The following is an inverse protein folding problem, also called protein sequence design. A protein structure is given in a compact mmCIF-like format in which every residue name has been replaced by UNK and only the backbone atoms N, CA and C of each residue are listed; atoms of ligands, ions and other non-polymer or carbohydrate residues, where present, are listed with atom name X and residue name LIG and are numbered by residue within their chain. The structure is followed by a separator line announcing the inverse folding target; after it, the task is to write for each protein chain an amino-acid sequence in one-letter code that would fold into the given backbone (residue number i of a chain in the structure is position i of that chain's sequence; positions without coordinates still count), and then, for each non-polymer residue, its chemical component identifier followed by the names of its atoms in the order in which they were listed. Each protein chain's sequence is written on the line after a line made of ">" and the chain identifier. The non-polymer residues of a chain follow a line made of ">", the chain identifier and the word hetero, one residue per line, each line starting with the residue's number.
data_IF_103143764521
#
_entry.id   IF_103143764521
#
_cell.length_a   1.000
_cell.length_b   1.000
_cell.length_c   1.000
_cell.angle_alpha   90.00
_cell.angle_beta   90.00
_cell.angle_gamma   90.00
#
_symmetry.space_group_name_H-M   'P 1'
#
loop_
_entity.id
_entity.type
_entity.pdbx_description
1 polymer ?
#
# COMPACT_ATOMS: atom_id res chain seq x y z
N UNK A 1 -10.33 -14.03 2.54
CA UNK A 1 -10.44 -12.78 2.99
C UNK A 1 -11.51 -11.38 1.97
N UNK A 2 -11.12 -11.50 0.36
CA UNK A 2 -12.34 -10.53 -0.07
C UNK A 2 -13.74 -11.12 -0.19
N UNK A 3 -13.62 -12.43 0.07
CA UNK A 3 -14.67 -12.68 0.02
C UNK A 3 -15.91 -12.77 1.37
N UNK A 4 -15.04 -12.22 2.17
CA UNK A 4 -15.14 -12.13 3.75
C UNK A 4 -15.91 -10.53 3.46
N UNK A 5 -15.33 -9.82 3.24
CA UNK A 5 -15.28 -8.29 2.97
C UNK A 5 -17.12 -8.34 2.12
N UNK A 6 -17.20 -8.68 0.78
CA UNK A 6 -18.25 -8.50 0.04
C UNK A 6 -19.52 -9.17 1.01
N UNK A 7 -19.09 -10.56 1.89
CA UNK A 7 -20.29 -10.65 2.49
C UNK A 7 -20.71 -9.81 3.72
N UNK A 8 -20.36 -8.96 4.23
CA UNK A 8 -20.31 -8.15 5.47
C UNK A 8 -20.25 -7.02 5.17
N UNK A 9 -20.77 -6.39 3.24
CA UNK A 9 -20.27 -5.19 2.42
C UNK A 9 -19.52 -4.36 3.12
N UNK A 10 -18.75 -4.78 3.86
CA UNK A 10 -17.18 -4.10 4.37
C UNK A 10 -16.06 -4.03 3.57
N UNK A 11 -15.51 -2.60 3.67
CA UNK A 11 -14.47 -1.77 2.75
C UNK A 11 -13.46 -2.75 3.14
N UNK A 12 -12.48 -3.44 2.03
CA UNK A 12 -10.75 -3.80 2.41
C UNK A 12 -9.93 -3.05 2.09
N UNK A 13 -8.97 -3.28 3.29
CA UNK A 13 -7.74 -2.77 3.85
C UNK A 13 -6.33 -3.72 3.40
N UNK A 14 -6.04 -3.78 2.69
CA UNK A 14 -4.55 -4.36 2.50
C UNK A 14 -3.61 -4.08 2.64
N UNK A 15 -2.45 -4.81 3.70
CA UNK A 15 -1.16 -4.24 3.79
C UNK A 15 -0.17 -5.23 2.88
N UNK A 16 0.74 -4.54 2.37
CA UNK A 16 1.52 -4.60 1.41
C UNK A 16 3.04 -5.31 1.62
N UNK A 17 3.13 -6.05 1.77
CA UNK A 17 4.95 -6.46 2.42
C UNK A 17 5.78 -5.53 1.73
N UNK A 18 6.52 -4.69 2.64
CA UNK A 18 7.92 -3.87 2.34
C UNK A 18 8.59 -4.61 2.57
N UNK A 19 9.03 -5.22 4.06
CA UNK A 19 10.09 -6.05 4.64
C UNK A 19 10.87 -6.94 4.28
N UNK A 20 10.22 -7.27 3.10
CA UNK A 20 10.72 -8.86 2.95
C UNK A 20 10.09 -8.81 1.29
N UNK A 21 9.24 -8.01 1.25
CA UNK A 21 8.34 -8.57 -0.42
C UNK A 21 9.43 -7.41 -1.67
N UNK A 22 8.68 -7.19 -2.59
CA UNK A 22 9.25 -6.49 -3.61
C UNK A 22 8.39 -5.89 -4.07
N UNK A 23 8.88 -4.59 -4.99
CA UNK A 23 7.97 -3.60 -5.70
C UNK A 23 7.21 -4.22 -6.85
N UNK A 24 7.62 -5.50 -7.13
CA UNK A 24 6.82 -6.01 -8.75
C UNK A 24 5.75 -6.98 -7.66
N UNK A 25 6.34 -7.79 -6.76
CA UNK A 25 5.07 -8.56 -5.85
C UNK A 25 4.02 -7.67 -5.24
N UNK A 26 3.77 -6.58 -4.95
CA UNK A 26 3.15 -5.38 -3.94
C UNK A 26 2.21 -5.15 -5.33
N UNK A 27 2.74 -5.02 -6.80
CA UNK A 27 1.97 -4.31 -8.03
C UNK A 27 1.55 -4.94 -8.74
N UNK A 28 1.71 -6.44 -8.42
CA UNK A 28 1.18 -7.44 -9.17
C UNK A 28 -0.17 -8.09 -8.16
N UNK A 29 -0.02 -7.64 -6.67
CA UNK A 29 -0.94 -8.03 -6.52
C UNK A 29 -2.31 -7.20 -6.62
N UNK A 30 -1.67 -5.53 -6.12
CA UNK A 30 -2.84 -4.56 -6.46
C UNK A 30 -3.42 -5.00 -8.46
N UNK A 31 -2.97 -5.31 -9.06
CA UNK A 31 -3.26 -5.71 -10.61
C UNK A 31 -3.87 -7.03 -10.45
N UNK A 32 -3.56 -8.18 -9.72
CA UNK A 32 -4.42 -9.18 -9.38
C UNK A 32 -6.32 -9.22 -8.97
N UNK A 33 -5.86 -8.08 -7.68
CA UNK A 33 -7.19 -7.79 -7.44
C UNK A 33 -8.01 -6.93 -7.66
N UNK A 34 -7.47 -6.02 -8.68
CA UNK A 34 -8.75 -4.75 -9.02
C UNK A 34 -8.20 -4.76 -10.41
N UNK A 35 -7.88 -5.33 -11.57
CA UNK A 35 -7.69 -5.42 -12.89
C UNK A 35 -8.98 -6.03 -13.87
N UNK A 36 -9.56 -5.53 -13.85
CA UNK A 36 -10.97 -5.90 -15.02
C UNK A 36 -10.51 -6.43 -16.54
N UNK A 37 -9.41 -6.02 -17.30
CA UNK A 37 -8.86 -5.92 -18.25
C UNK A 37 -8.52 -7.36 -18.89
N UNK A 38 -7.41 -7.49 -20.03
CA UNK A 38 -6.65 -8.71 -20.20
C UNK A 38 -5.05 -8.51 -19.16
N UNK A 39 -4.61 -9.33 -18.51
CA UNK A 39 -3.33 -9.06 -17.44
C UNK A 39 -2.66 -11.07 -17.51
N UNK A 40 -1.58 -11.06 -17.02
CA UNK A 40 -0.98 -11.86 -16.54
C UNK A 40 -1.67 -12.26 -15.01
N UNK A 41 -1.73 -10.83 -14.30
CA UNK A 41 -2.19 -11.27 -13.14
C UNK A 41 -4.24 -11.27 -12.82
N UNK A 42 -4.86 -10.70 -14.08
CA UNK A 42 -6.14 -10.70 -14.19
C UNK A 42 -7.17 -12.07 -14.49
N UNK A 43 -5.68 -12.72 -15.52
CA UNK A 43 -6.47 -14.14 -16.06
C UNK A 43 -5.94 -15.13 -14.78
N UNK A 44 -4.83 -15.05 -14.11
CA UNK A 44 -4.69 -15.99 -12.59
C UNK A 44 -5.80 -15.36 -11.93
N UNK A 45 -6.22 -14.48 -11.49
CA UNK A 45 -7.20 -14.36 -10.74
C UNK A 45 -9.03 -15.39 -11.11
N UNK A 46 -9.39 -15.10 -13.07
CA UNK A 46 -9.94 -15.54 -13.46
C UNK A 46 -10.06 -17.25 -13.07
N UNK A 47 -8.62 -18.29 -12.89
CA UNK A 47 -8.38 -19.60 -12.73
C UNK A 47 -8.61 -19.70 -11.43
N UNK A 48 -8.52 -18.72 -10.78
CA UNK A 48 -9.08 -19.28 -9.35
C UNK A 48 -10.30 -19.21 -8.57
N UNK A 49 -11.21 -18.80 -9.93
CA UNK A 49 -12.22 -18.65 -9.86
C UNK A 49 -12.85 -17.37 -9.60
N UNK A 50 -12.44 -16.50 -9.74
CA UNK A 50 -13.24 -15.11 -9.26
C UNK A 50 -12.90 -14.32 -10.98
N UNK A 51 -14.25 -14.25 -11.60
CA UNK A 51 -14.31 -13.19 -12.91
C UNK A 51 -13.74 -11.63 -12.63
N UNK A 52 -15.04 -11.49 -11.92
CA UNK A 52 -14.80 -9.66 -11.80
C UNK A 52 -13.76 -9.05 -10.74
N UNK A 53 -13.06 -8.22 -11.16
CA UNK A 53 -12.51 -7.93 -9.84
C UNK A 53 -13.11 -7.47 -8.77
N UNK A 54 -12.30 -7.15 -8.06
CA UNK A 54 -12.49 -6.63 -6.85
C UNK A 54 -12.14 -5.02 -6.37
N UNK A 55 -13.14 -4.78 -6.00
CA UNK A 55 -12.91 -2.72 -5.31
C UNK A 55 -11.91 -3.41 -4.38
N UNK A 56 -10.52 -2.54 -4.04
CA UNK A 56 -10.06 -2.36 -2.84
C UNK A 56 -9.32 -1.13 -2.38
N UNK A 57 -9.81 -0.10 -2.05
CA UNK A 57 -10.26 1.11 -1.94
C UNK A 57 -8.51 1.53 -1.13
N UNK A 58 -8.31 0.71 0.25
CA UNK A 58 -7.38 1.42 0.84
C UNK A 58 -6.40 -0.05 0.83
N UNK A 59 -4.79 0.81 0.87
CA UNK A 59 -3.56 -0.09 0.81
C UNK A 59 -2.38 0.40 1.67
N UNK A 60 -1.98 -0.68 2.71
CA UNK A 60 -1.12 -0.14 3.44
C UNK A 60 0.52 -0.40 2.79
N UNK A 61 1.62 0.38 2.77
CA UNK A 61 2.53 0.27 2.04
C UNK A 61 3.74 -0.12 3.39
N UNK A 62 3.66 -1.34 3.99
CA UNK A 62 4.63 -2.41 5.19
C UNK A 62 3.31 -1.98 6.28
N UNK A 63 3.83 -2.63 7.12
CA UNK A 63 3.88 -2.88 8.42
C UNK A 63 4.97 -2.64 9.43
N UNK A 64 5.12 -1.50 10.36
CA UNK A 64 6.12 -1.44 11.72
C UNK A 64 7.58 -1.36 11.48
N UNK A 65 8.10 -0.64 10.07
CA UNK A 65 8.61 -1.13 9.43
C UNK A 65 10.36 -0.86 10.14
N UNK A 66 9.69 0.30 11.45
CA UNK A 66 11.07 0.44 12.24
C UNK A 66 11.09 -0.50 13.45
N UNK A 67 10.56 -1.79 13.28
CA UNK A 67 10.63 -3.01 13.95
C UNK A 67 10.12 -4.37 13.54
N UNK A 68 9.45 -4.92 13.19
CA UNK A 68 9.45 -6.34 12.68
C UNK A 68 9.17 -6.65 11.47
N UNK A 69 8.84 -4.95 10.43
CA UNK A 69 8.74 -5.05 9.37
C UNK A 69 10.22 -4.41 9.03
N UNK A 70 10.97 -4.87 9.37
CA UNK A 70 12.60 -4.62 8.95
C UNK A 70 14.34 -3.47 9.54
N UNK A 71 13.76 -3.27 10.88
CA UNK A 71 14.23 -2.35 11.52
C UNK A 71 15.01 -0.68 11.06
N UNK A 72 14.34 -0.52 10.24
CA UNK A 72 14.48 0.74 8.93
C UNK A 72 14.59 2.04 9.67
N UNK A 73 15.15 2.88 9.60
CA UNK A 73 15.31 3.89 9.55
C UNK A 73 13.95 4.83 9.21
N UNK A 74 13.79 6.32 9.64
CA UNK A 74 12.53 7.32 9.15
C UNK A 74 12.73 7.51 7.73
N UNK A 75 13.84 7.67 7.55
CA UNK A 75 14.32 8.09 5.73
C UNK A 75 14.25 6.99 5.01
N UNK A 76 15.21 6.18 5.21
CA UNK A 76 15.18 5.01 4.51
C UNK A 76 13.60 4.05 4.01
N UNK A 77 12.97 4.24 4.75
CA UNK A 77 11.52 3.53 5.18
C UNK A 77 11.03 4.68 4.38
N UNK A 78 10.99 6.15 4.83
CA UNK A 78 10.17 7.35 3.59
C UNK A 78 10.62 7.10 2.13
N UNK A 79 11.77 7.03 1.89
CA UNK A 79 12.12 6.74 0.40
C UNK A 79 11.89 4.86 -0.31
N UNK A 80 11.52 3.96 0.52
CA UNK A 80 10.85 2.54 0.07
C UNK A 80 9.15 3.25 0.09
N UNK A 81 8.87 3.31 0.62
CA UNK A 81 7.22 3.66 0.58
C UNK A 81 7.18 4.58 -0.77
N UNK A 82 7.76 5.26 -1.00
CA UNK A 82 7.69 6.63 -2.30
C UNK A 82 7.90 5.10 -3.50
N UNK A 83 8.72 4.70 -3.57
CA UNK A 83 8.92 3.91 -4.21
C UNK A 83 7.90 2.49 -4.33
N UNK A 84 7.49 1.93 -3.57
CA UNK A 84 6.56 1.29 -3.66
C UNK A 84 5.29 1.77 -4.11
N UNK A 85 4.39 3.24 -3.75
CA UNK A 85 3.85 3.51 -4.45
C UNK A 85 3.79 4.16 -5.56
N UNK A 86 4.68 4.44 -6.54
CA UNK A 86 4.89 4.28 -7.46
C UNK A 86 3.84 3.52 -8.10
N UNK A 87 4.37 2.06 -8.03
CA UNK A 87 4.02 0.87 -9.17
C UNK A 87 2.53 0.65 -8.06
N UNK A 88 1.91 1.40 -7.36
CA UNK A 88 0.71 1.17 -7.06
C UNK A 88 -0.31 1.85 -8.19
N UNK A 89 -0.61 0.77 -9.04
CA UNK A 89 -1.79 1.82 -9.98
C UNK A 89 -2.98 1.74 -9.82
N UNK A 90 -4.10 2.76 -9.65
CA UNK A 90 -5.51 2.59 -10.29
C UNK A 90 -5.48 1.87 -11.29
N UNK A 91 -6.58 1.13 -11.21
CA UNK A 91 -6.85 0.04 -12.07
C UNK A 91 -8.90 0.64 -12.29
N UNK A 92 -8.98 1.02 -13.68
CA UNK A 92 -10.27 1.44 -14.07
C UNK A 92 -10.94 2.52 -13.02
N UNK A 93 -12.04 1.79 -12.51
CA UNK A 93 -12.69 3.33 -10.96
C UNK A 93 -11.98 2.54 -9.67
N UNK A 94 -11.54 1.90 -9.66
CA UNK A 94 -10.39 1.35 -8.22
C UNK A 94 -9.50 2.55 -8.18
N UNK A 95 -9.98 3.42 -7.54
CA UNK A 95 -8.85 4.20 -7.05
C UNK A 95 -8.34 4.33 -5.24
N UNK A 96 -7.15 4.16 -5.22
CA UNK A 96 -6.33 3.67 -4.30
C UNK A 96 -5.84 4.62 -3.12
N UNK A 97 -6.18 4.65 -2.17
CA UNK A 97 -5.97 5.43 -0.79
C UNK A 97 -4.49 4.41 -0.22
N UNK A 98 -3.15 4.85 -0.68
CA UNK A 98 -1.92 4.40 -0.58
C UNK A 98 -1.52 5.16 1.10
N UNK A 99 -1.57 4.36 1.99
CA UNK A 99 -1.20 4.52 3.50
C UNK A 99 0.56 4.21 4.06
N UNK A 100 0.93 4.64 3.84
CA UNK A 100 2.27 4.42 4.92
C UNK A 100 2.36 4.33 6.34
N UNK A 101 3.05 3.52 6.84
CA UNK A 101 3.48 2.70 8.10
C UNK A 101 3.94 4.28 8.88
N UNK A 102 3.24 4.58 9.97
CA UNK A 102 4.00 5.71 10.88
C UNK A 102 4.72 5.06 12.08
N UNK A 103 5.70 5.68 12.76
CA UNK A 103 6.80 5.66 13.28
C UNK A 103 5.73 5.09 14.75
N UNK A 104 6.56 4.53 15.83
CA UNK A 104 6.47 3.81 17.11
C UNK A 104 6.36 5.65 17.65
N UNK A 105 5.18 5.22 18.75
CA UNK A 105 4.60 5.89 19.90
C UNK A 105 4.20 7.77 19.69
N UNK A 106 5.80 8.66 19.46
CA UNK A 106 5.27 9.96 19.46
C UNK A 106 7.13 10.13 18.16
N UNK A 107 7.35 9.28 17.71
CA UNK A 107 8.45 9.45 17.06
C UNK A 107 8.38 10.64 15.57
N UNK A 108 8.39 12.13 16.08
CA UNK A 108 8.04 13.16 15.35
C UNK A 108 9.35 12.78 14.40
N UNK A 109 10.40 12.57 14.28
CA UNK A 109 11.43 12.69 12.99
C UNK A 109 10.79 11.91 12.07
N UNK A 110 9.65 10.28 12.25
CA UNK A 110 9.02 9.21 11.98
C UNK A 110 8.59 9.71 10.53
N UNK A 111 7.03 11.16 11.25
CA UNK A 111 6.13 11.44 10.73
C UNK A 111 7.11 12.99 9.91
N UNK A 112 7.93 13.21 10.16
CA UNK A 112 8.51 14.67 9.60
C UNK A 112 9.36 13.71 8.06
N UNK A 113 9.58 13.15 8.01
CA UNK A 113 10.96 12.22 6.91
C UNK A 113 9.44 11.50 5.86
N UNK A 114 8.14 11.04 6.40
CA UNK A 114 6.73 10.86 5.85
C UNK A 114 6.38 11.81 5.14
N UNK A 115 6.19 12.91 5.65
CA UNK A 115 5.75 14.21 4.89
C UNK A 115 6.41 15.12 3.93
N UNK A 116 7.87 14.93 4.68
CA UNK A 116 8.93 15.62 3.63
C UNK A 116 9.13 14.60 2.03
N UNK A 117 8.87 13.05 2.34
CA UNK A 117 8.70 12.30 1.01
C UNK A 117 7.68 12.24 0.33
N UNK A 118 6.60 11.95 1.12
CA UNK A 118 5.33 12.24 0.50
C UNK A 118 4.96 13.11 -0.73
N UNK A 119 5.66 14.65 -0.84
CA UNK A 119 5.62 15.71 -1.65
C UNK A 119 6.54 15.43 -2.56
N UNK A 120 6.41 15.04 -4.02
CA UNK A 120 7.03 15.01 -4.92
C UNK A 120 7.40 16.68 -5.70
N UNK A 121 8.09 17.34 -4.89
CA UNK A 121 8.07 18.87 -5.20
C UNK A 121 8.84 19.33 -6.63
N UNK A 122 9.05 18.48 -7.02
CA UNK A 122 9.39 18.49 -8.83
C UNK A 122 8.44 17.16 -9.93
N UNK A 123 7.93 16.49 -8.99
CA UNK A 123 7.75 15.59 -10.51
C UNK A 123 6.40 16.89 -10.27
N UNK A 124 5.46 16.90 -11.38
CA UNK A 124 4.58 17.50 -11.89
C UNK A 124 3.32 16.69 -11.09
N UNK A 125 2.21 16.73 -11.23
CA UNK A 125 0.21 16.32 -10.59
C UNK A 125 0.62 14.84 -10.55
N UNK A 126 1.63 13.86 -10.87
CA UNK A 126 1.16 12.34 -11.13
C UNK A 126 0.99 11.89 -9.49
N UNK A 127 -0.17 11.89 -8.93
CA UNK A 127 -0.43 11.24 -7.68
C UNK A 127 -0.45 10.14 -7.48
N UNK A 128 0.00 8.92 -8.27
CA UNK A 128 0.71 7.85 -8.32
C UNK A 128 1.81 7.62 -7.01
N UNK A 129 2.92 8.89 -7.39
CA UNK A 129 3.89 8.80 -6.26
C UNK A 129 3.77 9.22 -4.97
N UNK A 130 1.92 9.52 -4.45
CA UNK A 130 2.19 10.09 -3.26
C UNK A 130 1.47 9.16 -2.33
N UNK A 131 1.75 9.95 -1.04
CA UNK A 131 1.03 8.69 0.40
C UNK A 131 0.32 9.16 1.44
N UNK A 132 -0.32 8.76 2.05
CA UNK A 132 -0.58 9.41 3.28
C UNK A 132 -0.31 8.54 4.51
N UNK A 133 0.36 9.40 5.27
CA UNK A 133 1.16 8.77 6.86
C UNK A 133 0.03 8.34 7.88
N UNK A 134 0.33 6.82 8.44
CA UNK A 134 -0.62 6.49 9.38
C UNK A 134 -0.02 7.07 10.60
N UNK A 135 -0.33 6.87 11.68
CA UNK A 135 0.22 6.70 13.03
C UNK A 135 0.13 5.68 13.77
N UNK A 136 1.75 4.83 14.24
CA UNK A 136 1.12 3.97 15.48
C UNK A 136 1.26 4.19 16.54
N UNK A 137 0.56 3.80 17.23
CA UNK A 137 0.29 4.16 18.80
C UNK A 137 0.23 2.28 19.34
N UNK A 138 1.60 2.18 19.94
CA UNK A 138 1.60 0.82 19.98
C UNK A 138 1.51 1.22 21.78
N UNK A 139 0.02 0.38 22.05
CA UNK A 139 0.24 0.66 23.84
C UNK A 139 1.08 -0.66 23.94
N UNK A 140 2.24 -0.47 24.97
CA UNK A 140 3.21 -1.35 25.90
C UNK A 140 1.71 -2.22 26.77
N UNK A 141 1.57 -3.45 26.82
CA UNK A 141 0.91 -4.01 28.12
C UNK A 141 2.55 -4.31 28.55
#
# INVERSE_FOLDING_TARGET
>A
FMALCELLGAEPYVNGNVGSGTVREMSEWVEYLTRAGDSPMARLRRTHGRQEPWRVPYWGIGNEPWGCGGNMTPEYYANEARRYATFLKDHGDNRLWRIAAGGPDDDVRWTRALIQAAVCRECGADRNATFEGSRSTTTRT
#
